data_IF_587190247224
#
_entry.id   IF_587190247224
#
_cell.length_a   1.000
_cell.length_b   1.000
_cell.length_c   1.000
_cell.angle_alpha   90.00
_cell.angle_beta   90.00
_cell.angle_gamma   90.00
#
_symmetry.space_group_name_H-M   'P 1'
#
loop_
_entity.id
_entity.type
_entity.pdbx_description
1 polymer ?
#
# COMPACT_ATOMS: atom_id res chain seq x y z
N UNK A 1 -32.85 2.80 13.82
CA UNK A 1 -32.07 2.94 12.79
C UNK A 1 -30.99 4.22 12.55
N UNK A 2 -29.79 4.30 12.12
CA UNK A 2 -28.69 4.93 12.20
C UNK A 2 -28.95 5.78 11.33
N UNK A 3 -29.12 7.46 11.07
CA UNK A 3 -28.96 7.84 10.15
C UNK A 3 -28.01 7.93 9.16
N UNK A 4 -28.26 7.70 8.17
CA UNK A 4 -27.47 7.68 6.76
C UNK A 4 -26.55 8.25 6.97
N UNK A 5 -26.73 9.62 7.05
CA UNK A 5 -25.79 10.98 6.63
C UNK A 5 -25.27 10.44 7.74
N UNK A 6 -25.47 10.41 9.17
CA UNK A 6 -24.16 10.13 10.13
C UNK A 6 -23.46 9.41 10.01
N UNK A 7 -23.99 8.05 9.06
CA UNK A 7 -22.51 6.96 8.82
C UNK A 7 -22.11 7.21 7.91
N UNK A 8 -22.47 8.41 6.68
CA UNK A 8 -21.63 9.12 5.66
C UNK A 8 -20.57 10.07 6.60
N UNK A 9 -20.80 10.50 7.45
CA UNK A 9 -20.04 11.59 7.58
C UNK A 9 -18.92 10.46 8.76
N UNK A 10 -19.15 9.82 9.29
CA UNK A 10 -18.65 8.85 10.29
C UNK A 10 -17.32 8.02 9.25
N UNK A 11 -17.72 7.36 8.08
CA UNK A 11 -16.93 6.76 7.10
C UNK A 11 -16.00 7.67 6.59
N UNK A 12 -16.52 8.91 6.79
CA UNK A 12 -15.67 9.74 5.91
C UNK A 12 -14.42 9.99 6.59
N UNK A 13 -14.62 10.19 7.72
CA UNK A 13 -13.80 10.84 9.10
C UNK A 13 -13.16 9.71 8.99
N UNK A 14 -12.80 7.94 9.20
CA UNK A 14 -12.21 6.97 9.30
C UNK A 14 -11.48 6.92 8.00
N UNK A 15 -11.76 7.51 6.75
CA UNK A 15 -10.84 7.35 5.29
C UNK A 15 -9.83 8.57 5.79
N UNK A 16 -10.51 10.09 6.10
CA UNK A 16 -9.35 10.94 6.24
C UNK A 16 -8.33 10.43 7.28
N UNK A 17 -8.88 10.04 8.40
CA UNK A 17 -7.95 9.78 9.41
C UNK A 17 -6.93 8.43 9.50
N UNK A 18 -7.58 7.69 8.17
CA UNK A 18 -6.60 6.74 7.45
C UNK A 18 -5.32 7.23 7.07
N UNK A 19 -5.43 8.55 5.98
CA UNK A 19 -4.65 9.19 5.31
C UNK A 19 -3.77 9.93 5.77
N UNK A 20 -4.25 10.56 7.10
CA UNK A 20 -3.53 11.08 8.32
C UNK A 20 -2.45 10.73 8.97
N UNK A 21 -2.79 9.00 9.12
CA UNK A 21 -2.26 8.05 9.99
C UNK A 21 -0.53 7.24 8.89
N UNK A 22 -0.99 7.74 7.69
CA UNK A 22 -0.18 6.98 6.72
C UNK A 22 0.69 8.22 6.61
N UNK A 23 0.44 9.50 6.56
CA UNK A 23 1.14 10.44 6.78
C UNK A 23 2.42 10.72 7.85
N UNK A 24 1.70 10.62 9.16
CA UNK A 24 2.19 10.67 10.18
C UNK A 24 3.10 9.15 10.53
N UNK A 25 2.71 8.41 10.10
CA UNK A 25 4.11 7.25 9.93
C UNK A 25 4.72 7.58 9.57
N UNK A 26 4.59 8.30 7.89
CA UNK A 26 5.77 8.13 7.11
C UNK A 26 6.81 9.38 7.73
N UNK A 27 6.15 10.55 8.30
CA UNK A 27 7.09 11.60 8.85
C UNK A 27 7.77 10.97 10.13
N UNK A 28 6.87 10.13 10.87
CA UNK A 28 7.54 9.64 12.22
C UNK A 28 8.87 8.59 11.84
N UNK A 29 8.51 8.00 10.79
CA UNK A 29 10.05 7.24 10.20
C UNK A 29 11.05 8.07 9.89
N UNK A 30 11.06 8.98 9.05
CA UNK A 30 12.23 10.18 9.19
C UNK A 30 12.78 10.47 10.50
N UNK A 31 11.95 10.94 11.02
CA UNK A 31 12.62 11.26 12.46
C UNK A 31 12.92 10.55 12.98
N UNK A 32 13.07 9.23 12.92
CA UNK A 32 13.20 8.01 13.83
C UNK A 32 14.65 7.91 13.26
N UNK A 33 14.49 7.59 11.61
CA UNK A 33 16.22 7.72 11.03
C UNK A 33 16.80 8.91 11.35
N UNK A 34 16.63 9.85 11.16
CA UNK A 34 17.56 11.22 11.70
C UNK A 34 17.84 10.86 13.42
N UNK A 35 17.12 10.54 13.95
CA UNK A 35 17.34 10.54 15.45
C UNK A 35 18.28 9.44 15.90
N UNK A 36 17.91 8.49 15.23
CA UNK A 36 18.89 7.36 15.19
C UNK A 36 20.81 7.50 15.04
N UNK A 37 20.56 8.62 13.84
CA UNK A 37 22.16 8.82 13.36
C UNK A 37 22.93 9.84 14.56
N UNK A 38 21.68 10.40 14.80
CA UNK A 38 22.14 11.63 16.06
C UNK A 38 22.30 10.80 17.02
N UNK A 39 22.04 9.51 17.61
CA UNK A 39 21.81 8.82 18.97
C UNK A 39 23.10 8.06 18.66
N UNK A 40 23.21 7.57 17.84
CA UNK A 40 24.53 6.68 17.35
C UNK A 40 25.98 7.31 17.30
N UNK A 41 26.06 8.88 16.62
CA UNK A 41 26.96 9.99 16.83
C UNK A 41 27.35 10.32 17.69
N UNK A 42 26.53 10.68 18.74
CA UNK A 42 26.42 11.13 20.54
C UNK A 42 27.30 9.54 21.15
N UNK A 43 27.12 8.65 20.38
CA UNK A 43 27.33 7.05 21.30
C UNK A 43 28.55 7.01 21.26
N UNK A 44 29.24 7.65 19.68
CA UNK A 44 30.76 7.63 19.49
C UNK A 44 31.40 8.38 20.01
N UNK A 45 31.02 9.59 19.95
CA UNK A 45 31.49 11.20 20.70
C UNK A 45 31.44 10.88 22.21
N UNK A 46 30.83 10.20 22.85
CA UNK A 46 30.46 10.02 24.58
C UNK A 46 31.56 8.72 24.51
N UNK A 47 32.43 7.65 23.68
CA UNK A 47 33.18 6.56 23.40
C UNK A 47 32.28 6.19 24.18
N UNK A 48 30.77 5.22 23.84
CA UNK A 48 29.87 4.92 25.31
C UNK A 48 28.87 4.13 24.14
N UNK A 49 29.44 2.83 23.80
CA UNK A 49 29.06 1.93 22.49
C UNK A 49 27.92 1.47 23.28
N UNK A 50 27.34 1.31 24.51
CA UNK A 50 26.16 0.79 25.16
C UNK A 50 25.72 1.62 26.59
N UNK A 51 24.73 2.00 26.33
CA UNK A 51 24.46 3.04 27.53
C UNK A 51 22.06 2.36 28.14
N UNK A 52 22.38 2.10 29.27
CA UNK A 52 20.90 1.99 29.73
C UNK A 52 20.53 3.33 29.98
N UNK A 53 18.95 2.90 29.64
CA UNK A 53 17.59 4.11 29.88
C UNK A 53 16.57 3.63 30.14
N UNK A 54 15.43 3.47 30.83
CA UNK A 54 14.51 3.05 31.25
C UNK A 54 14.13 1.56 31.24
N UNK A 55 15.33 1.15 31.79
CA UNK A 55 14.93 -0.67 31.55
C UNK A 55 15.64 -0.76 30.22
N UNK A 56 16.17 -0.12 29.31
CA UNK A 56 16.64 -0.64 28.05
C UNK A 56 17.95 -0.37 27.77
N UNK A 57 18.43 -1.49 26.98
CA UNK A 57 20.14 -1.49 26.85
C UNK A 57 20.32 -0.75 25.25
N UNK A 58 20.75 0.21 25.17
CA UNK A 58 21.14 0.64 23.55
C UNK A 58 22.56 0.30 23.41
N UNK A 59 22.79 -0.39 22.16
CA UNK A 59 24.14 -0.23 21.86
C UNK A 59 24.02 -0.42 20.34
N UNK A 60 25.27 0.28 20.20
CA UNK A 60 26.17 0.45 19.09
C UNK A 60 26.11 -0.74 18.29
N UNK A 61 25.78 -0.99 16.82
CA UNK A 61 25.92 -1.72 15.88
C UNK A 61 26.55 -1.44 14.83
N UNK A 62 27.57 -2.18 14.23
CA UNK A 62 27.90 -1.73 12.50
C UNK A 62 26.98 -2.54 11.84
N UNK A 63 26.20 -1.98 10.95
CA UNK A 63 25.13 -3.16 10.18
C UNK A 63 25.11 -2.49 8.54
N UNK A 64 25.48 -3.45 8.14
CA UNK A 64 25.13 -2.78 6.26
C UNK A 64 24.00 -3.25 5.66
N UNK A 65 23.41 -2.23 4.78
CA UNK A 65 21.44 -2.87 4.83
C UNK A 65 21.76 -2.67 2.70
N UNK A 66 21.53 -3.43 2.27
CA UNK A 66 21.59 -3.82 1.06
C UNK A 66 20.14 -3.28 0.20
N UNK A 67 20.21 -2.57 -0.60
CA UNK A 67 19.03 -1.96 -1.21
C UNK A 67 18.89 -2.36 -2.79
N UNK A 68 17.80 -2.63 -3.43
CA UNK A 68 18.25 -2.30 -5.09
C UNK A 68 18.54 -1.02 -5.77
N UNK A 69 19.59 -1.03 -6.47
CA UNK A 69 19.93 0.57 -7.05
C UNK A 69 18.53 0.85 -8.36
N UNK A 70 18.05 1.87 -7.88
CA UNK A 70 16.72 2.60 -8.68
C UNK A 70 17.35 2.66 -9.83
N UNK A 71 16.17 2.04 -11.00
CA UNK A 71 16.72 2.07 -12.62
C UNK A 71 17.46 1.21 -13.23
N UNK A 72 17.98 0.38 -12.15
CA UNK A 72 18.70 -0.98 -12.62
C UNK A 72 18.15 -1.95 -13.68
N UNK A 73 18.44 -2.24 -14.58
CA UNK A 73 18.06 -3.24 -15.65
C UNK A 73 17.20 -4.54 -14.55
N UNK A 74 15.46 -4.49 -14.75
CA UNK A 74 14.58 -5.37 -13.20
C UNK A 74 14.70 -6.78 -13.91
N UNK A 75 14.97 -7.08 -14.84
CA UNK A 75 14.61 -8.38 -15.70
C UNK A 75 15.93 -9.20 -15.50
N UNK A 76 17.24 -8.33 -15.96
CA UNK A 76 18.79 -8.93 -15.28
C UNK A 76 19.12 -9.24 -14.13
N UNK A 77 18.31 -8.20 -13.00
CA UNK A 77 18.16 -7.94 -11.75
C UNK A 77 17.63 -9.38 -10.81
N UNK A 78 16.30 -9.83 -11.39
CA UNK A 78 16.37 -10.68 -11.08
C UNK A 78 16.54 -12.09 -11.26
N UNK A 79 16.32 -12.25 -12.63
CA UNK A 79 17.57 -13.52 -13.49
C UNK A 79 18.70 -13.84 -12.84
N UNK A 80 19.49 -12.47 -12.17
CA UNK A 80 21.01 -12.74 -11.03
C UNK A 80 20.48 -13.24 -10.10
N UNK A 81 19.11 -12.77 -9.87
CA UNK A 81 19.25 -13.13 -8.19
C UNK A 81 18.79 -14.94 -8.12
N UNK A 82 18.07 -15.57 -9.51
CA UNK A 82 17.60 -16.61 -9.57
C UNK A 82 18.88 -17.65 -9.76
N UNK A 83 20.03 -16.96 -10.69
CA UNK A 83 21.07 -17.47 -11.47
C UNK A 83 22.02 -18.07 -9.52
N UNK A 84 21.95 -16.71 -8.91
CA UNK A 84 22.66 -16.93 -7.60
C UNK A 84 21.90 -17.99 -6.63
N UNK A 85 20.56 -18.41 -6.90
CA UNK A 85 19.99 -19.34 -5.98
C UNK A 85 19.13 -18.83 -4.77
N UNK A 86 18.77 -17.55 -5.34
CA UNK A 86 18.10 -16.38 -4.34
C UNK A 86 16.80 -16.22 -5.12
N UNK A 87 16.09 -17.22 -5.75
CA UNK A 87 14.83 -17.08 -6.91
C UNK A 87 14.01 -17.24 -5.79
N UNK A 88 13.77 -17.83 -4.47
CA UNK A 88 13.20 -18.04 -3.46
C UNK A 88 12.32 -16.96 -2.75
N UNK A 89 13.00 -15.75 -2.72
CA UNK A 89 12.97 -14.79 -1.66
C UNK A 89 12.36 -13.62 -3.02
N UNK A 90 12.23 -13.96 -4.36
CA UNK A 90 11.52 -13.36 -4.97
C UNK A 90 10.06 -13.77 -5.29
N UNK A 91 9.37 -12.39 -4.90
CA UNK A 91 7.83 -12.60 -4.48
C UNK A 91 7.04 -12.62 -5.66
N UNK A 92 6.87 -13.30 -6.68
CA UNK A 92 5.51 -13.49 -7.40
C UNK A 92 4.14 -12.56 -6.88
N UNK A 93 3.77 -11.61 -7.18
CA UNK A 93 2.57 -11.14 -6.54
C UNK A 93 1.04 -11.28 -7.57
N UNK A 94 0.16 -10.86 -7.37
CA UNK A 94 -1.18 -10.87 -8.25
C UNK A 94 -1.99 -9.79 -7.50
N UNK A 95 -2.09 -9.09 -7.93
CA UNK A 95 -2.84 -7.78 -6.83
C UNK A 95 -4.16 -7.87 -7.02
N UNK A 96 -4.94 -7.74 -6.01
CA UNK A 96 -6.26 -8.10 -6.07
C UNK A 96 -7.58 -8.05 -7.06
N UNK A 97 -6.68 -6.34 -6.69
CA UNK A 97 -7.41 -5.33 -7.77
C UNK A 97 -7.39 -5.72 -9.68
N UNK A 98 -6.17 -6.13 -9.92
CA UNK A 98 -6.20 -7.12 -11.22
C UNK A 98 -7.13 -8.03 -11.43
N UNK A 99 -6.75 -8.72 -10.23
CA UNK A 99 -7.31 -9.85 -10.21
C UNK A 99 -8.78 -10.54 -10.36
N UNK A 100 -9.57 -9.58 -9.88
CA UNK A 100 -10.97 -9.18 -9.93
C UNK A 100 -11.62 -8.48 -11.39
N UNK A 101 -10.65 -7.58 -11.52
CA UNK A 101 -10.63 -7.38 -13.04
C UNK A 101 -10.70 -8.11 -14.34
N UNK A 102 -9.49 -8.83 -14.45
CA UNK A 102 -9.88 -10.44 -14.95
C UNK A 102 -10.70 -10.92 -15.12
N UNK A 103 -11.05 -11.57 -13.92
CA UNK A 103 -12.14 -12.69 -12.92
C UNK A 103 -12.77 -12.34 -14.13
N UNK A 104 -13.71 -10.73 -13.36
CA UNK A 104 -14.92 -10.17 -13.71
C UNK A 104 -14.89 -10.35 -15.42
N UNK A 105 -13.85 -10.04 -16.42
CA UNK A 105 -14.06 -10.51 -17.93
C UNK A 105 -14.38 -11.63 -18.41
N UNK A 106 -13.63 -12.46 -17.45
CA UNK A 106 -13.56 -14.14 -18.09
C UNK A 106 -14.77 -14.59 -17.35
N UNK A 107 -15.90 -14.61 -16.58
CA UNK A 107 -17.29 -14.57 -16.30
C UNK A 107 -18.49 -14.15 -16.94
N UNK A 108 -17.79 -12.71 -17.32
CA UNK A 108 -18.97 -12.30 -18.74
C UNK A 108 -18.63 -12.79 -20.08
N UNK A 109 -17.23 -13.35 -20.10
CA UNK A 109 -17.51 -13.87 -21.53
C UNK A 109 -17.94 -15.43 -21.46
N UNK A 110 -17.81 -16.34 -20.27
CA UNK A 110 -18.16 -17.38 -20.05
C UNK A 110 -19.73 -17.46 -19.33
N UNK A 111 -20.88 -16.65 -20.12
CA UNK A 111 -22.05 -16.65 -19.32
C UNK A 111 -22.51 -16.48 -17.75
N UNK A 112 -21.45 -15.87 -17.44
CA UNK A 112 -21.71 -15.31 -15.74
C UNK A 112 -21.01 -16.18 -14.80
N UNK A 113 -20.60 -17.38 -15.52
CA UNK A 113 -19.91 -17.63 -14.67
C UNK A 113 -18.60 -18.25 -14.45
N UNK A 114 -17.96 -18.15 -13.02
CA UNK A 114 -15.97 -18.76 -13.20
C UNK A 114 -16.18 -19.77 -14.19
N UNK A 115 -14.94 -20.03 -15.12
CA UNK A 115 -14.37 -21.08 -15.55
C UNK A 115 -13.79 -21.99 -14.87
N UNK A 116 -14.27 -23.00 -15.16
CA UNK A 116 -13.51 -24.42 -14.24
C UNK A 116 -12.15 -24.62 -13.73
N UNK A 117 -11.22 -24.24 -14.91
CA UNK A 117 -9.69 -24.14 -14.04
C UNK A 117 -9.49 -23.45 -13.36
N UNK A 118 -10.29 -22.15 -12.66
CA UNK A 118 -10.35 -21.28 -11.55
C UNK A 118 -11.25 -21.76 -10.52
N UNK A 119 -11.98 -22.79 -10.47
CA UNK A 119 -12.59 -22.73 -9.51
C UNK A 119 -12.00 -23.41 -8.19
N UNK A 120 -10.51 -24.06 -8.24
CA UNK A 120 -10.01 -24.77 -7.11
C UNK A 120 -9.23 -23.51 -6.42
N UNK A 121 -8.91 -22.55 -7.17
CA UNK A 121 -8.25 -21.06 -6.55
C UNK A 121 -8.91 -20.10 -6.11
N UNK A 122 -10.24 -19.85 -6.74
CA UNK A 122 -11.20 -18.36 -7.01
C UNK A 122 -12.58 -18.73 -6.21
N UNK A 123 -12.84 -18.12 -5.24
CA UNK A 123 -13.94 -18.34 -4.45
C UNK A 123 -15.24 -16.71 -4.63
N UNK A 124 -16.02 -16.85 -5.55
CA UNK A 124 -16.36 -15.76 -5.81
C UNK A 124 -17.25 -15.32 -4.77
N UNK A 125 -17.48 -14.30 -4.16
CA UNK A 125 -18.04 -13.59 -3.17
C UNK A 125 -18.96 -12.22 -3.62
N UNK A 126 -20.07 -12.31 -2.52
CA UNK A 126 -20.92 -11.19 -3.26
C UNK A 126 -21.10 -10.47 -1.82
N UNK A 127 -21.11 -9.12 -2.39
CA UNK A 127 -21.08 -8.29 -1.45
C UNK A 127 -21.68 -6.94 -1.98
N UNK A 128 -22.17 -5.28 -0.71
CA UNK A 128 -23.01 -4.44 -1.44
C UNK A 128 -21.36 -3.14 -0.94
N UNK A 129 -21.01 -2.32 -1.57
CA UNK A 129 -20.16 -1.22 -1.12
C UNK A 129 -20.38 -0.06 -1.59
N UNK A 130 -19.94 0.83 -0.83
CA UNK A 130 -20.14 2.26 -1.07
C UNK A 130 -18.61 2.63 -1.79
N UNK A 131 -19.21 3.36 -2.71
CA UNK A 131 -18.32 4.43 -4.28
C UNK A 131 -18.65 5.73 -3.65
N UNK A 132 -17.57 6.09 -3.36
CA UNK A 132 -17.42 7.68 -3.39
C UNK A 132 -16.48 8.21 -4.58
N UNK A 133 -17.30 9.42 -5.51
CA UNK A 133 -16.68 10.07 -6.27
C UNK A 133 -17.13 11.82 -5.95
N UNK A 134 -16.36 12.30 -6.23
CA UNK A 134 -16.83 13.98 -6.21
C UNK A 134 -18.20 13.93 -7.37
N UNK A 135 -18.81 14.83 -6.87
CA UNK A 135 -20.15 15.08 -7.79
C UNK A 135 -19.66 16.22 -9.08
N UNK A 136 -19.58 15.46 -10.01
CA UNK A 136 -19.34 16.86 -11.29
C UNK A 136 -20.45 17.10 -11.93
N UNK A 137 -20.78 18.72 -11.80
CA UNK A 137 -21.59 19.18 -12.53
C UNK A 137 -21.68 19.06 -14.36
N UNK A 138 -21.01 18.26 -14.79
CA UNK A 138 -21.27 17.97 -16.05
C UNK A 138 -22.22 17.42 -16.61
N UNK A 139 -23.67 16.85 -16.20
CA UNK A 139 -24.63 16.78 -16.44
C UNK A 139 -25.44 18.69 -16.68
N UNK A 140 -25.25 19.26 -15.69
CA UNK A 140 -25.99 20.32 -15.42
C UNK A 140 -25.37 21.22 -16.41
N UNK A 141 -23.81 21.45 -16.83
CA UNK A 141 -23.08 22.11 -18.11
C UNK A 141 -23.92 21.95 -19.21
N UNK A 142 -23.85 20.50 -19.39
CA UNK A 142 -24.11 19.90 -20.83
C UNK A 142 -25.59 20.14 -20.81
N UNK A 143 -26.55 20.43 -20.54
CA UNK A 143 -28.17 20.63 -20.15
C UNK A 143 -27.94 22.67 -20.39
N UNK A 144 -27.03 23.04 -19.82
CA UNK A 144 -27.17 24.46 -20.03
C UNK A 144 -26.24 24.87 -21.80
N UNK A 145 -25.42 24.29 -22.13
CA UNK A 145 -24.96 24.45 -23.61
C UNK A 145 -25.97 23.79 -24.51
N UNK A 146 -26.88 23.09 -24.31
CA UNK A 146 -27.97 22.79 -25.25
C UNK A 146 -29.12 23.42 -25.25
N UNK A 147 -29.07 24.74 -24.38
CA UNK A 147 -30.35 25.64 -24.23
C UNK A 147 -29.78 26.81 -24.76
N UNK A 148 -28.55 27.10 -25.48
CA UNK A 148 -27.62 28.12 -26.06
C UNK A 148 -27.55 28.37 -27.42
N UNK A 149 -27.63 26.77 -28.25
CA UNK A 149 -27.08 26.47 -29.16
C UNK A 149 -28.72 26.12 -30.29
#
# INVERSE_FOLDING_TARGET
>A
MADIFLLIDEYKELLDEKDRLKDATTKNNKILEEKRKELAQAMIDAESPRISRGGFLYSLQDKTKYNKIGGCDENGFFETLEEHGLGDIIKRTVSAQTLNGAMAGLVEENDGKLPEDFEEFIKPYQYYDVGKRKETNKAAKNAKQKKEG
#
